data_IF_469723981166
#
_entry.id   IF_469723981166
#
_cell.length_a   1.000
_cell.length_b   1.000
_cell.length_c   1.000
_cell.angle_alpha   90.00
_cell.angle_beta   90.00
_cell.angle_gamma   90.00
#
_symmetry.space_group_name_H-M   'P 1'
#
loop_
_entity.id
_entity.type
_entity.pdbx_description
1 polymer ?
#
# COMPACT_ATOMS: atom_id res chain seq x y z
N UNK A 1 3.67 29.17 -0.42
CA UNK A 1 2.31 28.54 -0.91
C UNK A 1 3.08 27.02 -0.50
N UNK A 2 2.07 26.46 0.39
CA UNK A 2 2.38 24.98 0.90
C UNK A 2 1.77 24.11 0.05
N UNK A 3 2.49 23.50 -0.79
CA UNK A 3 1.84 22.25 -2.25
C UNK A 3 2.05 20.83 -1.25
N UNK A 4 0.94 20.67 -0.12
CA UNK A 4 0.85 19.86 0.67
C UNK A 4 -0.70 19.54 0.74
N UNK A 5 -0.95 18.22 0.72
CA UNK A 5 -2.89 17.29 0.49
C UNK A 5 -2.74 16.19 1.54
N UNK A 6 -3.29 16.19 2.38
CA UNK A 6 -3.42 14.76 3.11
C UNK A 6 -5.33 13.85 2.61
N UNK A 7 -4.90 13.06 1.98
CA UNK A 7 -6.38 11.76 1.44
C UNK A 7 -6.17 10.99 2.75
N UNK A 8 -7.31 10.67 3.36
CA UNK A 8 -7.73 9.27 4.13
C UNK A 8 -9.13 8.55 3.72
N UNK A 9 -9.21 7.69 3.82
CA UNK A 9 -10.51 6.79 3.44
C UNK A 9 -10.00 5.89 4.87
N UNK A 10 -11.95 5.56 5.89
CA UNK A 10 -11.44 4.83 6.31
C UNK A 10 -12.24 3.32 6.37
N UNK A 11 -12.19 2.56 5.76
CA UNK A 11 -13.10 0.82 5.04
C UNK A 11 -12.85 -0.06 6.27
N UNK A 12 -14.20 -0.51 6.37
CA UNK A 12 -14.74 -1.47 7.71
C UNK A 12 -14.25 -2.65 6.86
N UNK A 13 -13.93 -4.04 7.16
CA UNK A 13 -13.11 -5.05 6.83
C UNK A 13 -14.09 -6.77 7.87
N UNK A 14 -14.38 -7.33 7.75
CA UNK A 14 -14.80 -8.23 7.80
C UNK A 14 -13.70 -9.28 8.46
N UNK A 15 -12.77 -9.18 7.76
CA UNK A 15 -11.12 -10.04 8.14
C UNK A 15 -10.50 -9.73 9.15
N UNK A 16 -9.64 -10.48 9.87
CA UNK A 16 -8.94 -10.34 11.27
C UNK A 16 -7.87 -9.31 11.01
N UNK A 17 -8.09 -8.43 11.72
CA UNK A 17 -7.17 -6.88 11.32
C UNK A 17 -5.46 -7.67 10.82
N UNK A 18 -5.32 -8.64 11.72
CA UNK A 18 -3.82 -9.01 11.93
C UNK A 18 -3.77 -10.03 10.24
N UNK A 19 -4.37 -10.56 9.65
CA UNK A 19 -4.23 -11.31 8.39
C UNK A 19 -4.45 -10.42 7.52
N UNK A 20 -5.38 -9.16 7.46
CA UNK A 20 -5.05 -8.02 6.29
C UNK A 20 -3.58 -7.27 6.81
N UNK A 21 -3.35 -6.80 7.81
CA UNK A 21 -2.28 -6.50 8.24
C UNK A 21 -0.87 -7.49 7.74
N UNK A 22 -0.58 -8.50 7.75
CA UNK A 22 0.61 -9.36 7.29
C UNK A 22 0.41 -9.70 6.12
N UNK A 23 -1.12 -9.22 5.23
CA UNK A 23 -1.13 -9.15 3.84
C UNK A 23 -0.05 -8.27 3.04
N UNK A 24 -0.12 -7.17 3.45
CA UNK A 24 0.48 -5.46 3.32
C UNK A 24 1.98 -5.87 4.02
N UNK A 25 2.43 -6.61 4.79
CA UNK A 25 3.36 -6.49 5.57
C UNK A 25 4.27 -7.29 5.35
N UNK A 26 3.95 -8.76 4.56
CA UNK A 26 5.14 -9.91 4.09
C UNK A 26 4.81 -10.75 3.13
N UNK A 27 3.44 -10.62 2.68
CA UNK A 27 2.69 -11.45 1.61
C UNK A 27 2.21 -10.38 0.44
N UNK A 28 2.64 -9.20 0.03
CA UNK A 28 2.07 -7.98 -0.67
C UNK A 28 2.21 -8.93 -1.99
N UNK A 29 3.47 -10.05 -2.26
CA UNK A 29 2.93 -10.33 -3.99
C UNK A 29 1.76 -11.60 -3.91
N UNK A 30 1.13 -11.84 -3.15
CA UNK A 30 -0.03 -12.45 -3.12
C UNK A 30 -1.31 -11.58 -3.10
N UNK A 31 -1.42 -10.30 -3.63
CA UNK A 31 -2.35 -9.43 -3.80
C UNK A 31 -2.48 -9.56 -5.38
N UNK A 32 -1.43 -9.86 -6.23
CA UNK A 32 -2.17 -9.88 -7.66
C UNK A 32 -3.02 -11.51 -7.91
N UNK A 33 -2.93 -12.51 -7.00
CA UNK A 33 -3.75 -13.39 -6.85
C UNK A 33 -4.96 -13.26 -6.15
N UNK A 34 -5.28 -11.91 -5.71
CA UNK A 34 -6.40 -12.09 -4.69
C UNK A 34 -7.46 -10.81 -5.30
N UNK A 35 -6.98 -10.21 -6.79
CA UNK A 35 -7.70 -8.93 -6.69
C UNK A 35 -7.08 -8.50 -8.51
N UNK A 36 -8.30 -9.43 -9.65
CA UNK A 36 -8.09 -9.65 -10.90
C UNK A 36 -7.43 -7.53 -11.49
N UNK A 37 -7.47 -6.30 -10.51
CA UNK A 37 -7.39 -5.38 -10.48
C UNK A 37 -5.35 -4.86 -10.57
N UNK A 38 -5.53 -5.41 -9.58
CA UNK A 38 -3.90 -5.88 -9.23
C UNK A 38 -2.65 -6.29 -10.32
N UNK A 39 -2.19 -6.05 -11.79
CA UNK A 39 -2.48 -6.91 -12.76
C UNK A 39 -0.91 -8.11 -12.34
N UNK A 40 -0.13 -7.34 -11.48
CA UNK A 40 1.30 -8.15 -10.82
C UNK A 40 2.03 -7.05 -9.52
N UNK A 41 2.08 -7.85 -8.92
CA UNK A 41 3.02 -7.63 -7.32
C UNK A 41 4.53 -8.11 -7.48
N UNK A 42 5.26 -7.46 -7.97
CA UNK A 42 6.81 -8.58 -8.58
C UNK A 42 7.91 -7.73 -7.45
N UNK A 43 8.49 -7.88 -6.13
CA UNK A 43 9.88 -7.77 -5.76
C UNK A 43 10.57 -7.26 -6.64
N UNK A 44 11.14 -5.87 -6.20
CA UNK A 44 12.20 -6.09 -7.43
C UNK A 44 13.70 -6.63 -7.23
N UNK A 45 13.29 -7.52 -8.53
CA UNK A 45 14.49 -7.96 -9.28
C UNK A 45 14.18 -8.33 -10.52
N UNK A 46 13.62 -7.78 -11.51
CA UNK A 46 13.58 -8.21 -12.93
C UNK A 46 12.56 -7.47 -13.95
N UNK A 47 12.80 -7.13 -15.30
CA UNK A 47 12.35 -6.03 -15.99
C UNK A 47 11.43 -6.98 -16.90
N UNK A 48 10.11 -6.72 -17.20
CA UNK A 48 9.40 -6.46 -18.21
C UNK A 48 7.75 -5.88 -18.79
N UNK A 49 8.02 -5.45 -20.05
CA UNK A 49 6.90 -5.05 -20.83
C UNK A 49 5.32 -4.99 -20.39
N UNK A 50 4.44 -3.95 -20.79
CA UNK A 50 3.84 -4.06 -22.12
C UNK A 50 2.30 -4.09 -21.63
N UNK A 51 1.38 -3.11 -21.19
CA UNK A 51 0.62 -2.26 -21.54
C UNK A 51 0.29 -0.57 -20.68
N UNK A 52 -0.92 0.11 -20.51
CA UNK A 52 -0.62 1.05 -19.51
C UNK A 52 -1.02 0.50 -18.37
N UNK A 53 -0.22 0.20 -18.07
CA UNK A 53 0.22 -0.60 -16.40
C UNK A 53 0.55 1.24 -15.92
N UNK A 54 -0.47 1.56 -14.69
CA UNK A 54 -0.11 2.32 -13.91
C UNK A 54 1.34 2.14 -12.93
N UNK A 55 2.50 2.07 -13.33
CA UNK A 55 3.68 1.17 -12.30
C UNK A 55 3.91 2.29 -11.84
N UNK A 56 3.92 1.81 -10.25
CA UNK A 56 4.69 2.73 -9.39
C UNK A 56 5.70 1.82 -8.37
N UNK A 57 6.71 2.32 -8.09
CA UNK A 57 7.83 2.31 -6.86
C UNK A 57 7.26 2.59 -5.22
N UNK A 58 6.85 1.19 -4.76
CA UNK A 58 6.63 1.91 -3.70
C UNK A 58 7.79 1.18 -2.44
N UNK A 59 8.60 1.90 -1.67
CA UNK A 59 9.35 1.47 -0.47
C UNK A 59 8.09 1.56 1.10
N UNK A 60 8.86 0.27 1.79
CA UNK A 60 8.50 0.44 2.98
C UNK A 60 9.47 1.15 3.72
N UNK A 61 8.66 2.62 4.64
CA UNK A 61 9.67 3.12 5.00
C UNK A 61 9.59 2.55 6.69
N UNK A 62 8.67 2.43 7.31
CA UNK A 62 8.31 1.88 8.67
C UNK A 62 7.19 0.33 8.53
N UNK A 63 7.44 -0.20 9.65
CA UNK A 63 6.50 -1.56 9.57
C UNK A 63 6.68 -1.74 11.32
N UNK A 64 5.27 -0.76 12.43
CA UNK A 64 4.65 -0.93 13.66
C UNK A 64 3.81 -2.10 13.73
N UNK A 65 4.60 -3.09 13.74
CA UNK A 65 3.48 -4.22 14.60
C UNK A 65 2.98 -4.11 15.80
N UNK A 66 2.90 -3.24 16.47
CA UNK A 66 2.52 -3.20 17.77
C UNK A 66 1.14 -2.26 16.98
N UNK A 67 1.31 -1.54 16.23
CA UNK A 67 0.59 -0.46 16.06
C UNK A 67 -0.57 -1.25 14.77
N UNK A 68 -0.04 -2.35 14.08
CA UNK A 68 -0.59 -2.91 13.22
C UNK A 68 -0.24 -1.77 11.84
N UNK A 69 0.78 -1.09 11.80
CA UNK A 69 0.21 0.48 10.78
C UNK A 69 1.77 0.01 9.93
N UNK A 70 1.12 0.35 8.40
CA UNK A 70 2.71 0.28 7.67
C UNK A 70 2.88 1.45 7.03
N UNK A 71 3.73 2.51 6.55
CA UNK A 71 4.46 3.40 5.93
C UNK A 71 4.82 3.03 5.12
N UNK A 72 4.42 3.25 3.56
CA UNK A 72 4.49 3.17 2.20
C UNK A 72 5.20 4.65 1.90
N UNK A 73 6.83 4.90 0.83
CA UNK A 73 6.89 5.55 0.39
C UNK A 73 7.05 6.05 -1.37
N UNK A 74 6.29 6.17 -1.80
CA UNK A 74 6.02 6.06 -3.05
C UNK A 74 7.13 6.93 -4.21
N UNK A 75 7.72 6.37 -4.81
CA UNK A 75 8.87 7.33 -5.18
C UNK A 75 8.97 7.50 -7.23
N UNK A 76 8.32 6.56 -7.41
CA UNK A 76 8.84 6.41 -9.14
C UNK A 76 7.71 6.54 -9.59
N UNK A 77 7.10 6.15 -10.93
CA UNK A 77 6.27 6.00 -11.41
C UNK A 77 5.43 7.30 -11.78
N UNK A 78 4.09 7.26 -11.81
CA UNK A 78 2.91 8.20 -11.79
C UNK A 78 3.15 9.23 -10.65
N UNK A 79 3.85 8.64 -9.68
CA UNK A 79 4.03 9.95 -8.28
C UNK A 79 5.16 9.77 -8.22
N UNK A 80 6.26 10.38 -8.96
CA UNK A 80 7.50 10.56 -9.08
C UNK A 80 7.45 11.99 -8.93
N UNK A 81 9.05 12.70 -8.90
CA UNK A 81 9.74 13.80 -8.74
C UNK A 81 8.88 15.09 -9.46
N UNK A 82 8.13 14.06 -10.98
CA UNK A 82 7.60 15.26 -11.97
C UNK A 82 6.15 15.67 -11.57
N UNK A 83 5.61 14.50 -10.71
CA UNK A 83 3.91 15.28 -10.06
C UNK A 83 4.20 16.08 -8.59
N UNK A 84 4.73 15.05 -7.98
CA UNK A 84 4.83 15.28 -6.42
C UNK A 84 6.43 14.97 -5.79
N UNK A 85 6.63 15.82 -5.18
CA UNK A 85 8.02 15.98 -4.16
C UNK A 85 8.02 14.78 -3.28
N UNK A 86 7.03 14.29 -2.85
CA UNK A 86 7.18 13.10 -2.01
C UNK A 86 5.41 12.55 -1.84
N UNK A 87 4.91 10.87 -2.00
CA UNK A 87 4.03 10.69 -1.84
C UNK A 87 4.18 9.73 -0.70
N UNK A 88 3.74 9.37 0.54
CA UNK A 88 3.33 8.70 1.69
C UNK A 88 2.14 8.02 1.65
N UNK A 89 2.11 6.55 1.38
CA UNK A 89 0.58 5.87 1.87
C UNK A 89 1.03 5.24 3.37
N UNK A 90 0.33 5.59 3.93
CA UNK A 90 -0.21 4.95 5.76
C UNK A 90 -1.17 4.31 5.66
N UNK A 91 -0.99 3.04 5.92
CA UNK A 91 -1.94 2.11 6.10
C UNK A 91 -1.62 1.79 7.89
N UNK A 92 -3.01 1.89 8.19
CA UNK A 92 -3.36 1.49 9.42
C UNK A 92 -4.24 0.26 9.82
N UNK A 93 -4.49 -0.79 10.42
CA UNK A 93 -5.29 -1.66 10.82
C UNK A 93 -5.86 -1.81 12.12
N UNK A 94 -7.17 -1.49 12.57
CA UNK A 94 -7.57 -1.38 13.70
C UNK A 94 -8.50 -2.62 13.90
N UNK A 95 -8.32 -3.19 15.10
CA UNK A 95 -8.94 -4.33 15.01
C UNK A 95 -10.39 -3.59 15.95
N UNK A 96 -11.56 -4.15 15.73
CA UNK A 96 -12.92 -4.37 15.94
C UNK A 96 -13.42 -6.03 16.79
N UNK A 97 -14.45 -6.22 17.42
CA UNK A 97 -14.82 -7.18 18.10
C UNK A 97 -15.30 -8.15 17.17
N UNK A 98 -15.67 -7.62 15.88
CA UNK A 98 -16.04 -8.38 14.62
C UNK A 98 -15.36 -7.74 13.68
N UNK A 99 -14.21 -7.90 12.55
CA UNK A 99 -13.61 -7.74 12.16
C UNK A 99 -12.37 -6.39 12.28
N UNK A 100 -12.42 -5.37 11.27
CA UNK A 100 -11.61 -4.55 11.55
C UNK A 100 -11.34 -3.15 10.10
N UNK A 101 -11.07 -2.35 11.15
CA UNK A 101 -11.27 -0.69 10.19
C UNK A 101 -9.66 -0.65 9.62
N UNK A 102 -9.52 -0.13 8.03
CA UNK A 102 -8.17 -0.21 7.97
C UNK A 102 -8.66 1.37 7.47
N UNK A 103 -7.57 2.29 7.42
CA UNK A 103 -7.30 3.62 7.57
C UNK A 103 -5.69 4.41 7.12
#
# INVERSE_FOLDING_TARGET
MALKGKLGAEIEIQSSASKFFNLFASQLDELQNITDEVHQTKLHKGDWHGGKVVNCKEHIEEIDNANKTILFKLFDGEFGEDKYKSVKLKLKVVEKNEGAIVK
#
